data_IF_972692593167
#
_entry.id   IF_972692593167
#
_cell.length_a   1.000
_cell.length_b   1.000
_cell.length_c   1.000
_cell.angle_alpha   90.00
_cell.angle_beta   90.00
_cell.angle_gamma   90.00
#
_symmetry.space_group_name_H-M   'P 1'
#
loop_
_entity.id
_entity.type
_entity.pdbx_description
1 polymer ?
#
# COMPACT_ATOMS: atom_id res chain seq x y z
N UNK A 1 23.08 6.01 37.98
CA UNK A 1 23.45 6.33 35.98
C UNK A 1 23.14 4.46 35.28
N UNK A 2 21.62 4.70 35.85
CA UNK A 2 21.18 3.63 35.04
C UNK A 2 19.82 3.91 34.90
N UNK A 3 19.36 5.33 34.28
CA UNK A 3 17.99 5.82 33.59
C UNK A 3 18.37 6.07 32.24
N UNK A 4 18.28 5.51 31.32
CA UNK A 4 17.93 5.28 29.98
C UNK A 4 18.03 4.58 29.13
N UNK A 5 17.34 3.41 29.65
CA UNK A 5 16.92 2.33 28.10
C UNK A 5 15.94 2.00 28.72
N UNK A 6 14.76 2.58 29.02
CA UNK A 6 13.59 2.15 28.58
C UNK A 6 13.27 3.16 27.38
N UNK A 7 12.41 2.43 26.44
CA UNK A 7 12.13 2.91 25.14
C UNK A 7 12.70 2.99 23.82
N UNK A 8 12.86 1.33 23.64
CA UNK A 8 12.11 1.52 21.99
C UNK A 8 12.07 -0.35 22.60
N UNK A 9 10.88 -0.51 23.32
CA UNK A 9 10.33 -1.71 22.92
C UNK A 9 9.16 -1.38 21.68
N UNK A 10 9.57 -0.73 20.69
CA UNK A 10 8.40 -1.22 19.12
C UNK A 10 8.35 -2.54 19.78
N UNK A 11 6.85 -2.71 19.98
CA UNK A 11 6.40 -4.18 19.74
C UNK A 11 6.57 -4.43 18.47
N UNK A 12 7.46 -5.24 17.64
CA UNK A 12 8.12 -6.00 16.75
C UNK A 12 7.12 -7.31 16.99
N UNK A 13 6.06 -7.00 16.64
CA UNK A 13 4.73 -8.30 16.42
C UNK A 13 5.49 -8.98 15.47
N UNK A 14 5.65 -10.32 16.49
CA UNK A 14 6.47 -11.54 15.21
C UNK A 14 5.63 -11.26 13.94
N UNK A 15 6.17 -11.10 12.97
CA UNK A 15 5.70 -11.35 11.57
C UNK A 15 6.16 -12.63 10.71
N UNK A 16 5.33 -13.05 9.89
CA UNK A 16 5.52 -14.01 8.77
C UNK A 16 4.92 -13.63 7.24
N UNK A 17 5.74 -14.49 6.31
CA UNK A 17 5.65 -13.83 5.15
C UNK A 17 4.32 -14.30 5.01
N UNK A 18 3.45 -14.04 4.16
CA UNK A 18 2.24 -14.07 3.28
C UNK A 18 2.46 -16.11 2.42
N UNK A 19 3.42 -16.20 2.00
CA UNK A 19 4.25 -17.45 2.24
C UNK A 19 3.56 -18.86 2.82
N UNK A 20 3.60 -18.79 3.85
CA UNK A 20 3.28 -19.60 4.54
C UNK A 20 1.90 -19.76 4.72
N UNK A 21 1.13 -18.92 4.33
CA UNK A 21 -0.62 -19.28 4.27
C UNK A 21 -0.44 -20.06 3.31
N UNK A 22 0.26 -19.19 1.95
CA UNK A 22 0.08 -20.59 0.53
C UNK A 22 0.66 -21.60 0.50
N UNK A 23 2.13 -21.76 1.58
CA UNK A 23 2.23 -22.86 2.02
C UNK A 23 1.33 -24.65 2.72
N UNK A 24 0.84 -23.22 3.45
CA UNK A 24 -0.62 -24.07 4.06
C UNK A 24 -1.85 -24.71 3.00
N UNK A 25 -1.83 -23.68 2.06
CA UNK A 25 -3.40 -24.00 1.30
C UNK A 25 -3.22 -24.80 0.22
N UNK A 26 -1.54 -25.05 -0.21
CA UNK A 26 -1.11 -25.71 -0.95
C UNK A 26 -0.97 -27.27 -0.86
N UNK A 27 -1.06 -27.22 0.53
CA UNK A 27 -1.30 -28.65 0.60
C UNK A 27 -3.07 -29.71 0.77
N UNK A 28 -3.53 -28.69 0.17
CA UNK A 28 -5.21 -28.93 0.20
C UNK A 28 -5.20 -29.20 -1.95
N UNK A 29 -5.15 -30.04 -1.96
CA UNK A 29 -4.94 -30.42 -3.78
C UNK A 29 -6.17 -29.67 -4.31
N UNK A 30 -7.31 -29.58 -4.18
CA UNK A 30 -8.31 -28.16 -4.69
C UNK A 30 -7.63 -26.70 -4.73
N UNK A 31 -6.46 -26.65 -3.86
CA UNK A 31 -6.17 -25.20 -4.02
C UNK A 31 -5.04 -25.15 -4.42
N UNK A 32 -4.18 -25.96 -5.20
CA UNK A 32 -3.12 -26.06 -6.09
C UNK A 32 -3.52 -24.96 -7.29
N UNK A 33 -4.51 -24.93 -7.64
CA UNK A 33 -4.36 -23.98 -8.69
C UNK A 33 -4.63 -22.27 -8.60
N UNK A 34 -4.86 -22.42 -7.23
CA UNK A 34 -4.96 -20.89 -6.48
C UNK A 34 -3.63 -19.85 -6.79
N UNK A 35 -3.40 -19.03 -7.28
CA UNK A 35 -2.49 -18.08 -7.67
C UNK A 35 -1.67 -17.20 -6.50
N UNK A 36 -0.55 -17.03 -6.45
CA UNK A 36 -0.08 -16.40 -5.61
C UNK A 36 -0.79 -14.74 -5.19
N UNK A 37 -1.03 -14.27 -6.29
CA UNK A 37 -1.53 -12.96 -6.63
C UNK A 37 -3.38 -12.62 -6.07
N UNK A 38 -3.70 -14.33 -5.96
CA UNK A 38 -5.39 -14.43 -5.31
C UNK A 38 -5.37 -14.52 -4.04
N UNK A 39 -3.97 -15.18 -3.17
CA UNK A 39 -3.63 -15.02 -1.84
C UNK A 39 -3.37 -14.00 -1.72
N UNK A 40 -2.66 -12.80 -2.10
CA UNK A 40 -2.48 -12.06 -1.35
C UNK A 40 -3.32 -11.23 -1.58
N UNK A 41 -4.15 -11.01 -3.06
CA UNK A 41 -5.16 -10.29 -2.76
C UNK A 41 -6.48 -10.67 -1.68
N UNK A 42 -6.73 -11.46 -1.56
CA UNK A 42 -7.87 -11.87 -0.78
C UNK A 42 -6.91 -11.54 0.95
N UNK A 43 -5.96 -12.21 1.49
CA UNK A 43 -4.95 -11.77 2.31
C UNK A 43 -5.45 -10.35 2.60
N UNK A 44 -4.99 -9.45 1.98
CA UNK A 44 -5.03 -7.79 2.29
C UNK A 44 -6.88 -7.51 2.28
N UNK A 45 -7.68 -7.99 1.22
CA UNK A 45 -9.14 -7.76 1.75
C UNK A 45 -9.99 -7.93 2.90
N UNK A 46 -9.37 -9.53 3.34
CA UNK A 46 -9.52 -9.34 4.90
C UNK A 46 -8.93 -8.89 6.08
N UNK A 47 -7.86 -8.84 5.85
CA UNK A 47 -7.39 -8.01 6.50
C UNK A 47 -7.78 -6.61 6.84
N UNK A 48 -8.51 -6.13 5.83
CA UNK A 48 -9.19 -4.54 5.75
C UNK A 48 -10.60 -4.74 6.45
N UNK A 49 -11.10 -5.65 6.04
CA UNK A 49 -12.62 -6.05 6.76
C UNK A 49 -12.53 -6.17 8.10
N UNK A 50 -11.47 -6.73 8.96
CA UNK A 50 -11.39 -7.24 10.12
C UNK A 50 -10.67 -6.20 10.52
N UNK A 51 -10.08 -5.07 9.97
CA UNK A 51 -9.52 -3.74 10.86
C UNK A 51 -8.19 -4.09 11.35
N UNK A 52 -7.35 -5.46 10.73
CA UNK A 52 -6.87 -6.05 11.57
C UNK A 52 -5.15 -5.19 11.14
N UNK A 53 -4.37 -5.37 12.41
CA UNK A 53 -3.43 -4.01 12.07
C UNK A 53 -2.48 -4.26 11.03
N UNK A 54 -2.53 -3.58 10.34
CA UNK A 54 -1.80 -3.71 8.89
C UNK A 54 -0.36 -3.39 9.16
N UNK A 55 0.86 -4.09 8.77
CA UNK A 55 1.90 -3.98 8.95
C UNK A 55 2.14 -2.90 7.95
N UNK A 56 2.26 -1.21 7.79
CA UNK A 56 3.21 -0.19 7.04
C UNK A 56 4.16 -0.39 7.86
N UNK A 57 4.90 0.43 6.75
CA UNK A 57 6.24 0.99 6.72
C UNK A 57 6.16 1.91 5.85
N UNK A 58 6.88 3.14 7.11
CA UNK A 58 6.61 4.17 6.31
C UNK A 58 8.58 4.19 5.10
N UNK A 59 8.22 4.66 4.15
CA UNK A 59 9.00 4.75 3.05
C UNK A 59 9.41 6.78 2.83
N UNK A 60 10.55 6.39 2.27
CA UNK A 60 10.95 8.04 1.66
C UNK A 60 11.64 8.10 0.68
N UNK A 61 10.64 8.61 -0.34
CA UNK A 61 11.43 8.35 -1.80
C UNK A 61 11.41 9.77 -2.50
N UNK A 62 12.81 9.95 -3.13
CA UNK A 62 12.87 11.19 -4.09
C UNK A 62 12.31 10.69 -5.76
N UNK A 63 11.85 11.69 -6.04
CA UNK A 63 10.74 11.47 -7.48
C UNK A 63 10.71 12.80 -7.96
N UNK A 64 11.64 12.46 -9.62
CA UNK A 64 11.48 13.80 -10.49
C UNK A 64 10.25 14.24 -10.88
N UNK A 65 9.92 14.92 -10.85
CA UNK A 65 8.92 15.97 -11.30
C UNK A 65 9.32 16.20 -12.83
N UNK A 66 8.28 15.53 -13.84
CA UNK A 66 8.29 15.92 -15.50
C UNK A 66 7.01 16.40 -16.08
N UNK A 67 6.93 17.51 -16.44
CA UNK A 67 6.04 18.33 -17.24
C UNK A 67 4.62 18.33 -15.88
N UNK A 68 4.78 18.92 -14.83
CA UNK A 68 3.93 18.80 -13.58
C UNK A 68 3.45 17.41 -12.99
N UNK A 69 4.48 16.56 -13.12
CA UNK A 69 3.57 15.13 -12.81
C UNK A 69 5.13 14.36 -12.20
N UNK A 70 4.88 13.78 -11.12
CA UNK A 70 6.01 12.73 -10.32
C UNK A 70 4.98 11.30 -10.77
N UNK A 71 5.91 10.31 -11.32
CA UNK A 71 5.24 8.98 -10.80
C UNK A 71 5.18 8.47 -9.22
N UNK A 72 4.07 7.97 -9.28
CA UNK A 72 3.14 7.46 -7.98
C UNK A 72 4.26 6.49 -7.25
N UNK A 73 4.39 5.76 -6.07
CA UNK A 73 5.23 4.54 -6.06
C UNK A 73 4.23 3.45 -6.45
N UNK A 74 4.49 2.38 -6.56
CA UNK A 74 3.51 1.53 -6.92
C UNK A 74 3.27 0.64 -5.30
N UNK A 75 4.22 0.57 -4.35
CA UNK A 75 3.45 0.20 -3.04
C UNK A 75 3.35 1.59 -2.45
N UNK A 76 2.19 2.48 -2.75
CA UNK A 76 2.51 3.46 -2.02
C UNK A 76 0.83 3.39 -1.68
N UNK A 77 0.27 3.27 -0.09
CA UNK A 77 -1.03 3.45 0.39
C UNK A 77 -1.84 4.13 0.74
N UNK A 78 -0.84 5.31 1.30
CA UNK A 78 -1.18 6.33 1.84
C UNK A 78 0.38 7.55 2.16
N UNK A 79 -0.12 8.32 1.20
CA UNK A 79 0.60 9.69 1.65
C UNK A 79 0.61 10.42 3.22
N UNK A 80 2.01 10.35 3.78
CA UNK A 80 2.20 10.87 5.04
C UNK A 80 2.72 12.36 4.94
N UNK A 81 3.29 12.59 3.85
CA UNK A 81 3.99 14.18 3.34
C UNK A 81 4.57 13.91 2.22
N UNK A 82 4.64 15.00 1.37
CA UNK A 82 5.59 15.43 0.12
C UNK A 82 6.11 17.03 0.31
N UNK A 83 7.21 16.71 0.12
CA UNK A 83 7.83 18.17 -0.09
C UNK A 83 9.10 18.14 -1.55
N UNK A 84 8.68 19.92 -1.75
CA UNK A 84 9.84 19.79 -2.86
C UNK A 84 11.58 19.67 -2.20
N UNK A 85 12.01 19.72 -3.00
CA UNK A 85 13.87 19.87 -2.50
C UNK A 85 14.65 19.71 -3.55
N UNK A 86 14.47 20.31 -4.48
CA UNK A 86 15.23 20.67 -5.99
C UNK A 86 15.97 21.78 -5.61
N UNK A 87 15.41 23.14 -4.66
CA UNK A 87 16.17 24.60 -4.36
C UNK A 87 16.92 24.26 -3.07
N UNK A 88 17.52 23.31 -2.63
CA UNK A 88 18.44 23.24 -1.45
C UNK A 88 17.50 23.58 -0.53
N UNK A 89 16.29 23.37 -0.08
CA UNK A 89 15.33 24.16 0.91
C UNK A 89 14.72 22.79 0.89
N UNK A 90 14.05 22.14 2.07
CA UNK A 90 12.98 21.26 1.91
C UNK A 90 11.76 22.23 1.95
N UNK A 91 10.79 22.14 1.11
CA UNK A 91 9.55 23.08 1.58
C UNK A 91 8.24 21.83 1.33
N UNK A 92 7.37 21.93 2.76
CA UNK A 92 6.37 21.10 2.50
C UNK A 92 5.00 21.71 1.60
N UNK A 93 4.69 20.85 1.03
CA UNK A 93 3.74 20.95 0.15
C UNK A 93 2.58 20.60 0.79
N UNK A 94 1.41 21.85 0.13
CA UNK A 94 0.43 21.63 0.81
C UNK A 94 -0.48 20.59 -0.28
N UNK A 95 -1.49 20.09 -0.02
CA UNK A 95 -2.60 18.68 -0.58
C UNK A 95 -3.49 19.71 -0.87
N UNK A 96 -4.07 19.48 -2.41
CA UNK A 96 -5.12 20.02 -2.75
C UNK A 96 -6.01 19.33 -3.77
N UNK A 97 -7.17 18.97 -3.66
CA UNK A 97 -8.31 18.41 -4.44
C UNK A 97 -7.89 18.12 -5.62
N UNK A 98 -7.79 19.23 -6.38
CA UNK A 98 -7.49 19.32 -8.07
C UNK A 98 -6.21 20.47 -7.89
N UNK A 99 -5.39 19.96 -9.23
CA UNK A 99 -4.65 20.70 -10.04
C UNK A 99 -4.78 20.06 -11.28
N UNK A 100 -5.08 21.25 -12.26
CA UNK A 100 -4.95 21.34 -13.52
C UNK A 100 -4.40 21.96 -14.08
N UNK A 101 -3.93 22.02 -15.33
CA UNK A 101 -2.96 22.51 -16.35
C UNK A 101 -3.48 24.05 -16.62
N UNK A 102 -4.87 23.76 -16.78
CA UNK A 102 -6.02 25.23 -16.60
C UNK A 102 -6.43 26.01 -16.07
N UNK A 103 -6.18 25.16 -15.04
CA UNK A 103 -5.80 26.65 -13.51
C UNK A 103 -4.54 27.25 -13.40
N UNK A 104 -3.52 26.52 -14.21
CA UNK A 104 -1.63 27.15 -13.78
C UNK A 104 -2.14 28.15 -14.71
N UNK A 105 -2.87 28.13 -15.55
CA UNK A 105 -2.60 28.92 -16.87
C UNK A 105 -3.41 30.23 -16.97
N UNK A 106 -4.52 29.94 -16.07
CA UNK A 106 -5.58 31.16 -15.73
C UNK A 106 -5.21 32.13 -14.93
N UNK A 107 -4.10 32.76 -14.32
CA UNK A 107 -4.09 33.95 -13.91
C UNK A 107 -4.98 34.31 -12.95
N UNK A 108 -6.23 33.97 -12.34
CA UNK A 108 -7.85 34.07 -12.01
C UNK A 108 -7.68 33.82 -10.67
N UNK A 109 -7.27 32.82 -10.12
CA UNK A 109 -7.36 32.07 -8.80
C UNK A 109 -6.37 32.26 -7.81
N UNK A 110 -6.72 32.62 -7.03
CA UNK A 110 -4.76 33.12 -5.93
C UNK A 110 -4.68 31.89 -5.18
N UNK A 111 -4.29 30.83 -6.03
CA UNK A 111 -3.07 29.55 -5.27
C UNK A 111 -2.07 30.97 -5.72
N UNK A 112 -1.74 31.17 -4.93
CA UNK A 112 0.23 31.72 -4.44
C UNK A 112 0.93 31.19 -5.08
N UNK A 113 1.74 31.25 -6.06
CA UNK A 113 2.40 30.76 -7.09
C UNK A 113 3.92 30.17 -6.06
N UNK A 114 3.65 31.08 -5.25
CA UNK A 114 4.66 31.25 -4.34
C UNK A 114 4.82 29.72 -2.98
N UNK A 115 3.30 29.05 -3.06
CA UNK A 115 4.08 27.67 -2.28
C UNK A 115 3.30 26.56 -2.66
N UNK A 116 4.23 25.59 -2.97
CA UNK A 116 4.28 23.84 -3.41
C UNK A 116 3.05 23.33 -3.09
N UNK A 117 2.17 22.94 -4.16
CA UNK A 117 1.19 22.36 -4.12
C UNK A 117 0.83 21.31 -4.70
N UNK A 118 0.08 19.71 -4.28
CA UNK A 118 0.18 18.65 -4.81
C UNK A 118 -1.31 18.31 -4.77
N UNK A 119 -1.95 17.35 -5.77
CA UNK A 119 -2.79 16.61 -5.88
C UNK A 119 -2.37 14.86 -6.38
N UNK A 120 -2.90 14.59 -5.63
CA UNK A 120 -3.14 12.55 -5.86
C UNK A 120 -4.30 11.94 -6.84
N UNK A 121 -3.74 11.40 -7.36
CA UNK A 121 -4.27 10.74 -8.70
C UNK A 121 -4.15 9.24 -8.67
N UNK A 122 -4.90 8.39 -9.59
CA UNK A 122 -4.15 6.82 -9.72
C UNK A 122 -2.67 6.69 -9.56
N UNK A 123 -2.45 7.38 -10.49
CA UNK A 123 -1.21 7.47 -11.53
C UNK A 123 0.09 7.76 -10.87
N UNK A 124 0.18 8.85 -11.14
CA UNK A 124 0.61 10.13 -10.77
C UNK A 124 0.40 11.61 -9.25
N UNK A 125 1.21 12.16 -9.03
CA UNK A 125 1.33 13.31 -8.04
C UNK A 125 2.01 14.45 -8.98
N UNK A 126 0.65 15.05 -9.22
CA UNK A 126 0.24 16.62 -9.88
C UNK A 126 0.55 17.31 -8.80
N UNK A 127 1.78 18.46 -9.26
CA UNK A 127 2.25 19.76 -8.97
C UNK A 127 2.08 20.93 -9.73
N UNK A 128 2.60 21.75 -9.05
CA UNK A 128 2.11 23.08 -9.15
C UNK A 128 3.66 23.78 -10.27
N UNK A 129 4.54 22.69 -10.15
CA UNK A 129 5.85 23.53 -10.80
C UNK A 129 5.72 22.37 -11.85
N UNK A 130 6.99 23.18 -13.03
CA UNK A 130 6.94 22.09 -13.90
C UNK A 130 7.61 20.96 -14.25
N UNK A 131 8.89 21.14 -13.75
CA UNK A 131 9.79 20.71 -13.22
C UNK A 131 10.75 20.54 -12.12
N UNK A 132 11.18 19.41 -11.39
CA UNK A 132 11.96 19.38 -10.01
C UNK A 132 12.29 18.67 -9.14
N UNK A 133 12.08 18.19 -8.33
CA UNK A 133 12.38 17.14 -7.10
C UNK A 133 11.51 17.09 -6.18
N UNK A 134 10.69 16.09 -6.06
CA UNK A 134 9.90 15.82 -4.77
C UNK A 134 10.55 14.53 -4.07
N UNK A 135 10.18 15.01 -2.55
CA UNK A 135 10.68 13.83 -1.62
C UNK A 135 8.83 13.50 -0.97
N UNK A 136 9.03 12.34 -0.75
CA UNK A 136 7.60 11.91 -0.37
C UNK A 136 7.70 10.49 0.29
N UNK A 137 6.99 11.03 1.59
CA UNK A 137 7.13 9.91 2.79
C UNK A 137 5.74 9.71 2.64
N UNK A 138 5.50 8.09 3.00
CA UNK A 138 4.38 7.67 2.43
C UNK A 138 4.45 5.76 3.23
N UNK A 139 3.22 5.64 3.47
CA UNK A 139 2.97 4.31 4.12
C UNK A 139 3.34 3.08 2.83
N UNK A 140 3.83 2.23 3.21
CA UNK A 140 3.42 0.95 2.02
C UNK A 140 3.46 -0.38 2.79
N UNK A 141 2.85 -1.31 2.56
CA UNK A 141 2.76 -2.81 3.26
C UNK A 141 4.52 -2.69 3.31
N UNK A 142 4.89 -3.53 4.88
CA UNK A 142 5.89 -4.21 4.78
C UNK A 142 5.76 -5.67 3.78
N UNK A 143 6.89 -5.85 3.24
CA UNK A 143 7.51 -7.18 2.77
C UNK A 143 8.93 -7.57 2.97
N UNK A 144 8.85 -8.93 2.98
CA UNK A 144 10.18 -9.91 2.82
C UNK A 144 11.16 -9.32 2.05
N UNK A 145 12.14 -10.28 1.82
CA UNK A 145 13.48 -10.14 1.15
C UNK A 145 12.96 -10.34 -0.57
N UNK A 146 11.76 -10.91 -0.63
CA UNK A 146 11.31 -11.44 -2.09
C UNK A 146 9.97 -10.53 -2.39
N UNK A 147 9.71 -9.07 -1.69
CA UNK A 147 8.66 -8.54 -2.05
C UNK A 147 7.07 -9.38 -1.65
N UNK A 148 7.08 -10.00 -1.16
CA UNK A 148 5.67 -10.43 -0.77
C UNK A 148 5.25 -10.12 0.85
N UNK A 149 3.85 -9.50 1.10
CA UNK A 149 3.91 -8.88 1.90
C UNK A 149 3.91 -9.86 3.32
N UNK A 150 4.40 -8.86 4.63
CA UNK A 150 4.52 -9.82 5.67
C UNK A 150 2.41 -9.14 6.66
N UNK A 151 3.04 -10.26 7.25
CA UNK A 151 1.57 -10.17 8.55
C UNK A 151 2.07 -10.83 9.75
N UNK A 152 0.86 -10.36 10.30
CA UNK A 152 1.14 -10.58 12.31
C UNK A 152 1.53 -12.21 12.20
N UNK A 153 2.48 -12.71 12.78
CA UNK A 153 2.00 -14.46 13.45
C UNK A 153 1.29 -13.82 14.63
N UNK A 154 -0.22 -14.34 14.13
CA UNK A 154 -0.97 -14.72 14.93
C UNK A 154 -1.93 -15.49 14.47
N UNK A 155 -1.73 -16.99 15.41
CA UNK A 155 -2.58 -17.78 14.94
C UNK A 155 -4.10 -17.53 14.28
N UNK A 156 -4.98 -16.95 15.16
CA UNK A 156 -6.09 -16.58 14.94
C UNK A 156 -6.62 -16.04 13.61
N UNK A 157 -5.75 -15.27 13.79
CA UNK A 157 -5.68 -14.63 11.92
C UNK A 157 -5.06 -14.97 11.06
N UNK A 158 -4.12 -15.72 10.98
CA UNK A 158 -3.53 -16.76 10.18
C UNK A 158 -4.88 -17.63 9.66
N UNK A 159 -5.22 -18.38 10.83
CA UNK A 159 -6.43 -19.70 10.47
C UNK A 159 -7.64 -18.54 9.71
N UNK A 160 -7.91 -16.89 9.76
CA UNK A 160 -8.96 -16.17 9.24
C UNK A 160 -8.80 -15.97 8.60
N UNK A 161 -7.38 -15.91 8.04
CA UNK A 161 -7.18 -15.48 6.68
C UNK A 161 -7.23 -16.36 5.52
N UNK A 162 -6.85 -18.04 5.98
CA UNK A 162 -7.03 -18.94 5.51
C UNK A 162 -8.49 -19.63 5.02
N UNK A 163 -9.11 -19.44 5.89
CA UNK A 163 -10.19 -19.86 5.65
C UNK A 163 -11.26 -18.68 4.85
N UNK A 164 -10.93 -17.70 5.13
CA UNK A 164 -11.35 -16.82 3.96
C UNK A 164 -11.01 -16.44 2.38
N UNK A 165 -9.30 -16.92 2.11
CA UNK A 165 -9.36 -17.60 1.05
C UNK A 165 -9.96 -19.13 0.42
N UNK A 166 -9.65 -19.85 1.28
CA UNK A 166 -10.77 -21.24 1.27
C UNK A 166 -12.23 -20.73 0.39
N UNK A 167 -12.67 -20.05 1.40
CA UNK A 167 -14.35 -19.79 0.96
C UNK A 167 -14.56 -18.59 -0.29
N UNK A 168 -13.76 -18.08 -0.47
CA UNK A 168 -13.70 -17.57 -2.07
C UNK A 168 -13.11 -17.81 -3.09
N UNK A 169 -12.49 -18.89 -2.48
CA UNK A 169 -11.91 -19.90 -4.02
C UNK A 169 -12.95 -21.41 -3.99
N UNK A 170 -14.09 -21.58 -3.37
CA UNK A 170 -14.53 -22.65 -3.44
C UNK A 170 -15.60 -21.51 -3.61
N UNK A 171 -16.34 -20.55 -3.51
CA UNK A 171 -17.19 -19.60 -4.06
C UNK A 171 -16.73 -19.65 -5.44
N UNK A 172 -15.94 -18.86 -5.87
CA UNK A 172 -15.53 -18.81 -7.56
C UNK A 172 -15.87 -20.41 -8.20
N UNK A 173 -15.38 -21.48 -7.82
CA UNK A 173 -15.51 -23.18 -8.28
C UNK A 173 -17.11 -23.22 -8.34
N UNK A 174 -18.25 -22.88 -7.01
CA UNK A 174 -19.40 -23.12 -7.02
C UNK A 174 -20.04 -22.42 -8.22
N UNK A 175 -19.70 -21.00 -8.43
CA UNK A 175 -20.10 -20.42 -9.50
C UNK A 175 -19.96 -20.79 -10.79
N UNK A 176 -18.83 -21.35 -11.41
CA UNK A 176 -17.82 -22.06 -12.30
C UNK A 176 -18.86 -23.22 -12.45
N UNK A 177 -19.74 -24.09 -11.40
CA UNK A 177 -20.69 -25.19 -11.97
C UNK A 177 -19.47 -26.33 -11.94
N UNK A 178 -18.24 -26.46 -11.20
CA UNK A 178 -17.18 -27.24 -11.14
C UNK A 178 -17.65 -28.08 -9.56
N UNK A 179 -18.12 -27.49 -8.92
CA UNK A 179 -18.45 -28.18 -7.58
C UNK A 179 -19.82 -29.13 -7.62
N UNK A 180 -20.90 -28.66 -8.35
CA UNK A 180 -22.59 -28.81 -8.83
C UNK A 180 -22.31 -30.58 -9.19
N UNK A 181 -21.47 -30.65 -9.63
CA UNK A 181 -21.74 -32.04 -10.54
C UNK A 181 -21.22 -33.41 -9.29
N UNK A 182 -21.02 -33.19 -8.19
CA UNK A 182 -20.55 -34.35 -7.19
C UNK A 182 -21.94 -34.48 -6.07
N UNK A 183 -22.91 -34.01 -6.62
CA UNK A 183 -24.25 -34.43 -5.83
C UNK A 183 -24.64 -35.85 -6.50
N UNK A 184 -23.97 -37.14 -6.45
CA UNK A 184 -24.54 -38.40 -6.70
C UNK A 184 -24.59 -39.43 -5.59
#
# INVERSE_FOLDING_TARGET
WCIFKIITMANTADTVSIKLIADRLYRNPVMKEVTYEFIIDNALEVMRIIDAPALYKNKRETIKVVKYRASKPANMIRVENIARTDRGSIETMTGTDFISQEFLNSGDYGISRSSPTYSLNSKYINVNFESGEVEVIYKSIMTDEECYPLIIDNPILLRCIESYIKWKWFDILNDMDIVSGQKL
#
